data_IF_500773429820
#
_entry.id   IF_500773429820
#
_cell.length_a   1.000
_cell.length_b   1.000
_cell.length_c   1.000
_cell.angle_alpha   90.00
_cell.angle_beta   90.00
_cell.angle_gamma   90.00
#
_symmetry.space_group_name_H-M   'P 1'
#
loop_
_entity.id
_entity.type
_entity.pdbx_description
1 polymer ?
#
# COMPACT_ATOMS: atom_id res chain seq x y z
N UNK A 1 -30.51 -24.45 -2.90
CA UNK A 1 -31.82 -23.25 -3.37
C UNK A 1 -31.01 -22.74 -5.12
N UNK A 2 -30.05 -23.17 -5.60
CA UNK A 2 -29.70 -22.85 -7.28
C UNK A 2 -29.46 -24.09 -8.16
N UNK A 3 -29.57 -25.41 -7.52
CA UNK A 3 -29.64 -26.66 -8.44
C UNK A 3 -27.76 -26.79 -9.21
N UNK A 4 -27.24 -26.12 -8.61
CA UNK A 4 -25.56 -26.30 -8.95
C UNK A 4 -25.11 -27.49 -8.70
N UNK A 5 -24.85 -27.96 -8.96
CA UNK A 5 -23.65 -29.28 -9.30
C UNK A 5 -21.87 -29.10 -9.00
N UNK A 6 -21.52 -28.58 -7.71
CA UNK A 6 -20.48 -27.91 -7.51
C UNK A 6 -19.41 -28.99 -7.16
N UNK A 7 -19.59 -30.05 -7.89
CA UNK A 7 -18.69 -31.32 -7.83
C UNK A 7 -17.40 -30.96 -9.12
N UNK A 8 -16.48 -31.28 -8.89
CA UNK A 8 -15.52 -31.83 -10.38
C UNK A 8 -16.07 -33.34 -10.93
N UNK A 9 -16.29 -32.70 -12.61
CA UNK A 9 -16.79 -34.83 -12.83
C UNK A 9 -16.04 -33.92 -14.08
N UNK A 10 -15.84 -35.38 -14.45
CA UNK A 10 -15.23 -35.89 -16.04
C UNK A 10 -16.20 -36.73 -16.54
N UNK A 11 -16.01 -36.47 -17.98
CA UNK A 11 -16.56 -37.52 -18.47
C UNK A 11 -15.84 -38.80 -19.13
N UNK A 12 -16.54 -39.63 -18.62
CA UNK A 12 -15.85 -40.91 -19.34
C UNK A 12 -16.83 -42.43 -19.61
N UNK A 13 -16.56 -42.49 -20.92
CA UNK A 13 -17.28 -43.05 -21.73
C UNK A 13 -18.58 -42.48 -21.67
N UNK A 14 -19.22 -41.51 -22.27
CA UNK A 14 -20.19 -40.63 -22.27
C UNK A 14 -20.99 -41.00 -20.58
N UNK A 15 -20.40 -40.86 -19.75
CA UNK A 15 -21.08 -40.98 -18.69
C UNK A 15 -20.57 -39.80 -17.55
N UNK A 16 -20.99 -39.39 -16.66
CA UNK A 16 -20.64 -38.31 -16.04
C UNK A 16 -19.53 -38.63 -15.28
N UNK A 17 -18.58 -39.01 -14.90
CA UNK A 17 -18.31 -39.46 -13.28
C UNK A 17 -17.66 -38.21 -12.57
N UNK A 18 -18.12 -38.25 -11.11
CA UNK A 18 -17.51 -37.37 -10.33
C UNK A 18 -16.17 -37.48 -9.46
N UNK A 19 -15.04 -36.78 -9.32
CA UNK A 19 -14.01 -37.28 -9.20
C UNK A 19 -14.03 -37.18 -7.75
N UNK A 20 -13.15 -38.55 -7.07
CA UNK A 20 -12.78 -38.06 -5.69
C UNK A 20 -11.51 -38.01 -5.19
N UNK A 21 -12.03 -37.83 -3.99
CA UNK A 21 -9.94 -37.51 -3.39
C UNK A 21 -9.45 -38.79 -2.88
N UNK A 22 -8.03 -38.93 -2.20
CA UNK A 22 -7.10 -40.42 -2.16
C UNK A 22 -8.06 -40.79 -1.14
N UNK A 23 -8.95 -40.34 -0.22
CA UNK A 23 -9.80 -41.62 0.79
C UNK A 23 -11.40 -41.55 -0.03
N UNK A 24 -12.01 -41.58 -1.29
CA UNK A 24 -12.92 -42.14 -1.26
C UNK A 24 -13.87 -40.99 -1.56
N UNK A 25 -13.60 -39.67 -0.69
CA UNK A 25 -14.96 -38.62 -0.69
C UNK A 25 -15.31 -37.98 -2.06
N UNK A 26 -16.44 -37.60 -2.13
CA UNK A 26 -16.33 -36.83 -3.44
C UNK A 26 -15.81 -35.39 -3.34
N UNK A 27 -14.66 -35.19 -4.61
CA UNK A 27 -14.30 -33.79 -5.06
C UNK A 27 -14.84 -32.93 -4.99
N UNK A 28 -15.17 -31.89 -4.08
CA UNK A 28 -15.56 -30.12 -4.10
C UNK A 28 -15.11 -29.41 -5.20
N UNK A 29 -15.64 -28.30 -5.70
CA UNK A 29 -15.01 -27.52 -6.12
C UNK A 29 -14.00 -26.71 -5.12
N UNK A 30 -12.95 -26.17 -4.95
CA UNK A 30 -12.16 -25.44 -4.45
C UNK A 30 -12.28 -23.79 -4.75
N UNK A 31 -12.16 -22.44 -3.51
CA UNK A 31 -11.88 -21.37 -3.65
C UNK A 31 -11.79 -20.82 -4.40
N UNK A 32 -10.45 -21.61 -5.47
CA UNK A 32 -10.08 -20.99 -7.02
C UNK A 32 -10.85 -20.97 -7.62
N UNK A 33 -11.66 -22.16 -8.42
CA UNK A 33 -12.61 -22.44 -9.06
C UNK A 33 -14.37 -22.15 -8.79
N UNK A 34 -14.77 -21.69 -7.44
CA UNK A 34 -15.51 -20.96 -7.18
C UNK A 34 -15.89 -19.25 -7.71
N UNK A 35 -14.32 -18.56 -7.63
CA UNK A 35 -14.41 -17.57 -8.07
C UNK A 35 -14.53 -17.79 -9.34
N UNK A 36 -13.93 -18.23 -10.29
CA UNK A 36 -13.84 -18.52 -11.66
C UNK A 36 -15.07 -18.50 -12.04
N UNK A 37 -16.52 -18.99 -11.76
CA UNK A 37 -17.22 -19.70 -11.82
C UNK A 37 -18.06 -18.26 -12.28
N UNK A 38 -18.90 -18.33 -13.47
CA UNK A 38 -19.16 -16.96 -14.69
C UNK A 38 -20.79 -16.82 -13.32
N UNK A 39 -21.58 -17.36 -12.23
CA UNK A 39 -22.39 -17.03 -11.58
C UNK A 39 -21.94 -17.19 -9.80
N UNK A 40 -20.39 -16.42 -9.72
CA UNK A 40 -20.10 -16.15 -8.53
C UNK A 40 -20.95 -15.23 -8.36
N UNK A 41 -21.45 -14.79 -6.68
CA UNK A 41 -22.16 -13.98 -6.52
C UNK A 41 -21.78 -13.02 -5.68
N UNK A 42 -20.32 -12.85 -5.50
CA UNK A 42 -19.38 -11.62 -5.06
C UNK A 42 -18.90 -10.62 -5.76
N UNK A 43 -18.86 -9.69 -5.65
CA UNK A 43 -18.25 -8.71 -6.89
C UNK A 43 -16.68 -8.42 -6.59
N UNK A 44 -16.63 -7.97 -8.25
CA UNK A 44 -15.05 -7.96 -8.68
C UNK A 44 -14.17 -8.16 -7.73
N UNK A 45 -14.05 -6.75 -6.72
CA UNK A 45 -13.19 -6.02 -5.55
C UNK A 45 -13.04 -7.34 -4.51
N UNK A 46 -14.23 -8.09 -4.33
CA UNK A 46 -13.79 -9.28 -3.40
C UNK A 46 -13.18 -10.34 -4.24
N UNK A 47 -13.50 -10.59 -5.36
CA UNK A 47 -12.78 -12.07 -5.95
C UNK A 47 -11.32 -11.07 -5.93
N UNK A 48 -11.14 -10.07 -6.22
CA UNK A 48 -9.52 -9.62 -6.81
C UNK A 48 -8.85 -9.92 -5.39
N UNK A 49 -9.01 -9.66 -4.23
CA UNK A 49 -8.51 -9.92 -2.72
C UNK A 49 -8.41 -11.25 -2.75
N UNK A 50 -9.17 -12.10 -2.51
CA UNK A 50 -9.02 -13.67 -2.28
C UNK A 50 -8.13 -14.47 -3.82
N UNK A 51 -8.46 -13.79 -4.26
CA UNK A 51 -7.05 -14.40 -6.03
C UNK A 51 -5.93 -13.80 -5.33
N UNK A 52 -5.69 -12.55 -4.23
CA UNK A 52 -4.52 -12.21 -3.91
C UNK A 52 -3.81 -12.71 -3.00
N UNK A 53 -4.81 -13.43 -2.20
CA UNK A 53 -4.94 -14.26 -0.95
C UNK A 53 -4.17 -15.77 -1.41
N UNK A 54 -4.84 -16.18 -1.89
CA UNK A 54 -4.37 -17.80 -3.00
C UNK A 54 -3.03 -17.66 -2.82
N UNK A 55 -2.62 -16.46 -3.99
CA UNK A 55 -1.43 -16.56 -4.97
C UNK A 55 -0.50 -16.07 -3.12
N UNK A 56 -0.65 -15.00 -3.19
CA UNK A 56 0.00 -15.05 -1.43
C UNK A 56 0.16 -16.41 -0.62
N UNK A 57 -0.97 -16.96 -0.09
CA UNK A 57 -0.64 -18.14 0.01
C UNK A 57 0.28 -19.47 -0.30
N UNK A 58 0.19 -19.88 -1.67
CA UNK A 58 1.09 -20.27 -2.87
C UNK A 58 2.76 -20.04 -2.72
N UNK A 59 2.91 -18.67 -2.84
CA UNK A 59 4.13 -17.80 -1.76
C UNK A 59 4.98 -18.45 -0.66
N UNK A 60 4.01 -18.32 0.39
CA UNK A 60 4.54 -18.36 1.63
C UNK A 60 4.65 -19.84 2.04
N UNK A 61 3.88 -20.77 1.58
CA UNK A 61 3.77 -22.06 2.16
C UNK A 61 5.29 -22.68 1.25
N UNK A 62 5.47 -22.19 0.20
CA UNK A 62 6.34 -22.79 -0.63
C UNK A 62 7.88 -21.88 0.64
N UNK A 63 7.57 -20.98 1.10
CA UNK A 63 9.22 -20.06 1.60
C UNK A 63 9.26 -19.59 2.96
N UNK A 64 7.83 -20.28 3.78
CA UNK A 64 8.39 -20.27 4.99
C UNK A 64 8.38 -19.04 5.44
N UNK A 65 8.19 -17.66 5.60
CA UNK A 65 8.70 -16.16 6.17
C UNK A 65 7.15 -15.86 6.94
N UNK A 66 8.07 -15.14 8.01
CA UNK A 66 7.45 -14.64 9.04
C UNK A 66 7.37 -13.42 9.57
N UNK A 67 7.14 -12.28 8.42
CA UNK A 67 7.29 -11.07 8.22
C UNK A 67 6.77 -10.32 7.25
N UNK A 68 5.63 -11.30 6.97
CA UNK A 68 4.45 -10.32 5.78
C UNK A 68 3.04 -9.40 6.39
N UNK A 69 3.22 -9.68 7.43
CA UNK A 69 1.83 -8.76 8.29
C UNK A 69 1.51 -7.74 7.89
N UNK A 70 2.76 -6.51 8.09
CA UNK A 70 2.56 -5.64 7.70
C UNK A 70 2.09 -5.08 6.11
N UNK A 71 2.80 -5.67 5.64
CA UNK A 71 2.56 -5.89 3.59
C UNK A 71 1.48 -6.16 3.66
N UNK A 72 0.62 -7.25 3.82
CA UNK A 72 -0.65 -7.63 3.49
C UNK A 72 -1.79 -7.33 4.90
N UNK A 73 -1.67 -6.84 6.16
CA UNK A 73 -2.81 -6.61 7.03
C UNK A 73 -3.95 -5.84 6.25
N UNK A 74 -3.61 -4.76 5.53
CA UNK A 74 -4.63 -3.85 5.00
C UNK A 74 -5.65 -5.17 4.03
N UNK A 75 -5.09 -5.91 3.55
CA UNK A 75 -5.55 -6.82 2.01
C UNK A 75 -6.33 -8.20 3.28
N UNK A 76 -5.72 -8.11 4.36
CA UNK A 76 -6.37 -9.26 5.54
C UNK A 76 -7.94 -8.42 5.75
N UNK A 77 -6.92 -7.56 6.41
CA UNK A 77 -9.38 -6.34 6.73
C UNK A 77 -9.84 -6.41 6.05
N UNK A 78 -9.53 -5.84 4.60
CA UNK A 78 -10.84 -5.92 3.76
C UNK A 78 -11.11 -7.13 3.09
N UNK A 79 -10.58 -7.99 3.55
CA UNK A 79 -11.05 -9.39 3.30
C UNK A 79 -11.91 -10.04 4.41
N UNK A 80 -11.74 -9.66 5.86
CA UNK A 80 -12.53 -10.20 7.15
C UNK A 80 -13.57 -9.06 6.28
N UNK A 81 -13.66 -7.98 6.28
CA UNK A 81 -14.77 -6.77 5.92
C UNK A 81 -15.94 -7.57 4.72
N UNK A 82 -14.52 -7.67 3.95
CA UNK A 82 -15.69 -7.99 2.40
C UNK A 82 -16.70 -9.65 2.90
N UNK A 83 -15.90 -10.26 3.81
CA UNK A 83 -16.83 -12.00 4.39
C UNK A 83 -17.98 -11.38 5.09
N UNK A 84 -18.06 -10.26 5.78
CA UNK A 84 -18.89 -9.84 7.27
C UNK A 84 -19.87 -9.13 5.82
N UNK A 85 -19.66 -8.23 5.37
CA UNK A 85 -20.68 -7.58 4.24
C UNK A 85 -21.56 -9.01 3.38
N UNK A 86 -20.34 -9.75 2.72
CA UNK A 86 -20.86 -11.28 2.00
C UNK A 86 -22.09 -11.64 2.96
N UNK A 87 -21.95 -11.98 4.03
CA UNK A 87 -22.72 -12.64 4.88
C UNK A 87 -23.84 -11.82 5.38
N UNK A 88 -24.04 -10.98 5.36
CA UNK A 88 -24.88 -9.79 5.79
C UNK A 88 -25.86 -9.91 4.70
N UNK A 89 -25.27 -9.59 3.13
CA UNK A 89 -25.92 -9.61 1.93
C UNK A 89 -26.82 -10.86 1.85
N UNK A 90 -26.38 -12.02 1.67
CA UNK A 90 -26.66 -13.22 1.25
C UNK A 90 -27.30 -14.01 2.12
N UNK A 91 -27.12 -13.71 4.31
CA UNK A 91 -27.94 -14.64 4.78
C UNK A 91 -28.71 -13.72 6.29
N UNK A 92 -28.65 -12.36 6.11
CA UNK A 92 -29.18 -11.43 6.99
C UNK A 92 -28.33 -11.15 7.91
N UNK A 93 -28.18 -9.64 7.69
CA UNK A 93 -27.70 -9.10 9.57
C UNK A 93 -27.41 -9.55 10.68
N UNK A 94 -28.26 -10.46 11.01
CA UNK A 94 -28.28 -11.31 12.48
C UNK A 94 -26.88 -11.84 12.06
N UNK A 95 -26.65 -12.69 11.03
CA UNK A 95 -25.37 -13.33 10.97
C UNK A 95 -23.82 -12.69 10.99
N UNK A 96 -24.12 -11.15 11.04
CA UNK A 96 -22.71 -10.27 10.70
C UNK A 96 -21.88 -10.98 11.76
N UNK A 97 -20.66 -10.73 11.86
CA UNK A 97 -19.61 -10.94 12.89
C UNK A 97 -19.29 -9.84 13.50
N UNK A 98 -19.76 -8.79 12.57
CA UNK A 98 -19.06 -7.22 13.63
C UNK A 98 -19.61 -7.03 14.85
N UNK A 99 -20.50 -7.79 15.13
CA UNK A 99 -21.65 -7.58 16.94
C UNK A 99 -20.16 -8.28 17.48
N UNK A 100 -19.78 -9.16 17.72
CA UNK A 100 -19.20 -10.45 18.28
C UNK A 100 -17.64 -9.96 18.15
N UNK A 101 -16.84 -9.36 17.15
CA UNK A 101 -15.52 -9.20 16.96
C UNK A 101 -15.04 -7.98 16.90
N UNK A 102 -15.40 -6.51 17.37
CA UNK A 102 -15.64 -5.48 16.34
C UNK A 102 -14.03 -4.71 16.32
N UNK A 103 -13.42 -5.22 17.52
CA UNK A 103 -12.24 -4.86 16.94
C UNK A 103 -10.97 -5.51 18.13
N UNK A 104 -10.69 -7.01 17.67
CA UNK A 104 -10.06 -7.66 18.48
C UNK A 104 -8.44 -6.53 19.22
N UNK A 105 -8.76 -6.52 20.80
CA UNK A 105 -7.66 -5.42 21.33
C UNK A 105 -6.14 -5.43 20.43
N UNK A 106 -6.23 -4.63 20.25
CA UNK A 106 -4.32 -3.82 19.85
C UNK A 106 -3.67 -3.30 20.68
N UNK A 107 -2.58 -4.21 21.07
CA UNK A 107 -1.64 -3.42 21.57
C UNK A 107 -0.47 -2.41 21.34
N UNK A 108 -0.74 -2.38 19.82
CA UNK A 108 0.32 -1.17 19.79
C UNK A 108 -0.09 0.41 19.23
N UNK A 109 0.22 1.08 19.66
CA UNK A 109 0.02 2.68 19.21
C UNK A 109 0.93 2.87 18.13
N UNK A 110 0.50 3.41 17.24
CA UNK A 110 1.05 3.72 15.64
C UNK A 110 2.10 5.05 15.81
N UNK A 111 2.85 4.86 16.61
CA UNK A 111 3.93 6.40 16.58
C UNK A 111 5.09 6.29 15.39
N UNK A 112 5.29 7.38 14.63
CA UNK A 112 6.37 7.76 13.43
C UNK A 112 7.80 6.74 14.06
N UNK A 113 7.62 6.97 15.06
CA UNK A 113 8.94 6.10 15.31
C UNK A 113 9.24 4.41 15.34
N UNK A 114 7.32 3.87 15.53
CA UNK A 114 7.47 2.46 15.13
C UNK A 114 6.96 2.36 13.52
N UNK A 115 6.74 3.20 13.20
CA UNK A 115 6.67 3.00 11.14
C UNK A 115 8.35 2.78 11.00
N UNK A 116 8.84 3.33 11.29
CA UNK A 116 10.38 3.57 10.95
C UNK A 116 11.26 2.18 11.35
N UNK A 117 10.50 1.82 12.62
CA UNK A 117 11.24 0.73 13.39
C UNK A 117 10.80 -0.67 12.74
N UNK A 118 9.15 -0.64 12.04
CA UNK A 118 9.15 -1.64 11.06
C UNK A 118 9.27 -1.86 9.87
N UNK A 119 9.27 -0.55 9.19
CA UNK A 119 9.59 -0.84 7.78
C UNK A 119 11.65 -1.03 7.87
N UNK A 120 12.11 -0.55 9.34
CA UNK A 120 13.63 -1.05 9.04
C UNK A 120 13.77 -2.36 8.87
N UNK A 121 12.75 -3.24 10.12
CA UNK A 121 12.60 -4.58 9.92
C UNK A 121 11.84 -5.18 9.26
N UNK A 122 11.47 -5.10 8.04
CA UNK A 122 11.41 -5.70 7.07
C UNK A 122 12.46 -6.75 5.90
N UNK A 123 12.52 -7.93 6.77
CA UNK A 123 13.01 -8.52 5.49
C UNK A 123 12.10 -9.74 4.70
N UNK A 124 11.65 -8.22 3.95
CA UNK A 124 10.73 -9.12 2.97
C UNK A 124 10.83 -9.76 1.98
N UNK A 125 11.08 -11.20 1.63
CA UNK A 125 11.87 -11.76 0.24
C UNK A 125 11.61 -11.26 -0.83
N UNK A 126 12.32 -10.59 -1.87
CA UNK A 126 12.79 -9.99 -3.03
C UNK A 126 11.26 -10.76 -4.02
N UNK A 127 11.21 -12.16 -3.89
CA UNK A 127 10.26 -12.45 -4.87
C UNK A 127 8.42 -12.09 -4.48
N UNK A 128 8.57 -12.16 -2.76
CA UNK A 128 7.08 -11.44 -2.16
C UNK A 128 7.12 -10.53 -2.69
N UNK A 129 8.02 -9.63 -2.31
CA UNK A 129 7.60 -7.66 -3.42
C UNK A 129 7.35 -7.96 -4.86
N UNK A 130 8.14 -8.48 -5.23
CA UNK A 130 7.81 -8.90 -6.94
C UNK A 130 6.25 -9.35 -7.56
N UNK A 131 5.94 -10.59 -6.68
CA UNK A 131 4.89 -10.46 -7.13
C UNK A 131 3.70 -9.84 -6.50
N UNK A 132 3.45 -8.71 -5.16
CA UNK A 132 2.63 -7.98 -4.81
C UNK A 132 2.81 -6.65 -5.50
N UNK A 133 4.04 -6.49 -6.30
CA UNK A 133 4.00 -4.94 -7.52
C UNK A 133 3.63 -5.53 -8.42
N UNK A 134 3.67 -7.07 -9.45
CA UNK A 134 2.56 -7.76 -10.26
C UNK A 134 1.54 -7.90 -10.66
N UNK A 135 1.31 -8.08 -9.37
CA UNK A 135 -0.33 -7.96 -8.63
C UNK A 135 -1.00 -6.47 -8.73
N UNK A 136 -0.27 -5.85 -8.26
CA UNK A 136 -0.89 -3.93 -8.08
C UNK A 136 -0.83 -3.66 -9.48
N UNK A 137 -0.16 -3.69 -9.98
CA UNK A 137 0.33 -3.12 -11.79
C UNK A 137 -0.75 -3.76 -12.86
N UNK A 138 -1.28 -5.14 -11.98
CA UNK A 138 -2.46 -5.40 -12.87
C UNK A 138 -3.83 -5.19 -12.98
N UNK A 139 -4.13 -4.28 -11.84
CA UNK A 139 -5.11 -3.73 -11.34
C UNK A 139 -5.58 -2.02 -12.04
N UNK A 140 -6.45 -1.85 -12.55
CA UNK A 140 -7.20 -0.56 -13.10
C UNK A 140 -7.46 0.45 -11.78
N UNK A 141 -7.00 1.96 -12.04
CA UNK A 141 -7.11 2.58 -11.58
C UNK A 141 -8.47 2.93 -10.14
N UNK A 142 -9.55 3.06 -10.95
CA UNK A 142 -10.84 1.94 -10.23
C UNK A 142 -10.67 1.17 -8.70
N UNK A 143 -10.00 -0.15 -9.39
CA UNK A 143 -9.66 -0.95 -8.24
C UNK A 143 -8.85 -0.85 -7.63
N UNK A 144 -7.88 -0.04 -8.00
CA UNK A 144 -6.69 0.55 -6.92
C UNK A 144 -7.40 1.53 -5.77
N UNK A 145 -8.23 1.83 -5.67
CA UNK A 145 -8.87 2.96 -4.82
C UNK A 145 -10.22 2.26 -4.89
N UNK A 146 -10.58 1.27 -4.73
CA UNK A 146 -11.91 0.76 -3.97
C UNK A 146 -11.78 -0.10 -2.56
N UNK A 147 -12.31 0.41 -1.65
CA UNK A 147 -12.13 0.30 -0.37
C UNK A 147 -12.29 -1.26 0.18
N UNK A 148 -12.67 -1.57 -0.99
CA UNK A 148 -12.83 -3.24 -1.02
C UNK A 148 -11.77 -4.12 -1.05
N UNK A 149 -11.08 -3.50 -2.36
CA UNK A 149 -9.23 -3.85 -2.50
C UNK A 149 -8.33 -3.77 -1.68
N UNK A 150 -8.36 -2.10 -0.51
CA UNK A 150 -7.79 -2.45 0.65
C UNK A 150 -8.14 -1.34 1.57
N UNK A 151 -8.57 -1.99 2.56
CA UNK A 151 -9.25 -1.02 4.02
C UNK A 151 -8.12 -0.26 4.41
N UNK A 152 -8.11 0.82 4.25
CA UNK A 152 -6.81 2.01 4.60
C UNK A 152 -7.83 2.73 5.67
N UNK A 153 -7.12 2.96 6.91
CA UNK A 153 -7.37 3.04 7.93
C UNK A 153 -6.30 4.48 8.72
N UNK A 154 -6.78 5.77 8.87
CA UNK A 154 -6.03 6.52 9.29
C UNK A 154 -6.44 6.89 10.79
N UNK A 155 -5.66 6.47 11.82
CA UNK A 155 -6.49 7.10 13.31
C UNK A 155 -5.58 8.38 13.35
N UNK A 156 -6.68 9.37 13.86
CA UNK A 156 -5.89 10.65 14.28
C UNK A 156 -6.33 10.60 15.99
N UNK A 157 -5.38 10.51 16.61
CA UNK A 157 -5.81 11.07 18.28
C UNK A 157 -5.93 12.52 18.11
N UNK A 158 -7.27 12.16 18.67
CA UNK A 158 -8.03 13.84 18.71
C UNK A 158 -7.57 14.15 20.35
N UNK A 159 -6.27 15.33 20.00
CA UNK A 159 -6.18 15.82 21.50
C UNK A 159 -7.37 16.77 21.60
N UNK A 160 -8.19 16.71 23.02
CA UNK A 160 -9.86 16.82 23.00
C UNK A 160 -9.86 19.02 22.50
N UNK A 161 -10.46 19.11 22.15
CA UNK A 161 -11.33 20.25 22.29
C UNK A 161 -12.58 20.44 21.40
N UNK A 162 -14.05 19.24 22.18
CA UNK A 162 -15.15 19.77 22.09
C UNK A 162 -15.80 18.93 22.69
N UNK A 163 -17.03 19.45 23.44
CA UNK A 163 -17.77 19.27 24.54
C UNK A 163 -18.03 17.67 25.07
N UNK A 164 -18.86 17.62 26.20
CA UNK A 164 -19.33 16.14 26.21
C UNK A 164 -20.43 15.68 25.82
N UNK A 165 -20.30 14.27 25.45
CA UNK A 165 -21.56 13.83 24.22
C UNK A 165 -21.68 12.67 23.78
N UNK A 166 -20.52 12.00 23.15
CA UNK A 166 -20.46 11.10 22.55
C UNK A 166 -18.53 10.92 23.09
N UNK A 167 -18.33 10.16 23.54
CA UNK A 167 -16.74 8.83 24.18
C UNK A 167 -16.45 8.22 23.08
N UNK A 168 -17.11 8.25 21.89
CA UNK A 168 -16.42 7.25 20.82
C UNK A 168 -14.88 7.31 20.91
N UNK A 169 -14.40 6.21 20.84
CA UNK A 169 -12.84 6.39 20.59
C UNK A 169 -12.29 5.80 19.49
N UNK A 170 -13.15 5.60 18.48
CA UNK A 170 -13.18 5.70 16.84
C UNK A 170 -14.53 6.31 16.20
N UNK A 171 -14.69 7.26 15.53
CA UNK A 171 -15.09 8.49 14.59
C UNK A 171 -14.88 8.24 13.35
N UNK A 172 -15.75 6.95 12.86
CA UNK A 172 -15.68 6.78 10.74
C UNK A 172 -15.88 8.58 10.17
N UNK A 173 -15.19 9.21 9.56
CA UNK A 173 -15.82 10.20 8.98
C UNK A 173 -15.56 9.96 7.28
N UNK A 174 -17.05 10.66 6.96
CA UNK A 174 -17.38 10.44 5.64
C UNK A 174 -16.30 11.15 4.50
N UNK A 175 -16.10 9.85 3.08
CA UNK A 175 -15.55 10.31 2.83
C UNK A 175 -15.48 11.72 1.79
N UNK A 176 -16.76 12.16 1.50
CA UNK A 176 -17.15 13.39 1.14
C UNK A 176 -17.15 14.79 2.15
N UNK A 177 -16.62 14.62 3.60
CA UNK A 177 -16.32 15.62 4.31
C UNK A 177 -15.06 16.48 3.91
N UNK A 178 -15.34 17.68 4.56
CA UNK A 178 -14.10 18.74 4.05
C UNK A 178 -13.01 18.46 5.13
N UNK A 179 -12.97 17.38 6.40
CA UNK A 179 -12.27 16.77 6.90
C UNK A 179 -11.45 15.87 6.11
N UNK A 180 -12.03 15.21 5.51
CA UNK A 180 -11.28 13.71 4.56
C UNK A 180 -10.60 14.38 3.55
N UNK A 181 -11.68 15.49 2.64
CA UNK A 181 -10.69 16.62 1.82
C UNK A 181 -9.06 17.16 2.08
N UNK A 182 -9.16 17.46 3.07
CA UNK A 182 -7.65 18.53 3.93
C UNK A 182 -6.75 17.27 3.66
N UNK A 183 -7.50 15.84 4.52
CA UNK A 183 -6.42 14.80 4.50
C UNK A 183 -6.02 14.05 3.45
N UNK A 184 -6.65 14.17 2.44
CA UNK A 184 -6.22 13.69 1.53
C UNK A 184 -5.29 14.72 0.52
N UNK A 185 -5.52 15.96 0.77
CA UNK A 185 -4.42 17.08 0.08
C UNK A 185 -2.87 17.15 1.21
N UNK A 186 -3.04 17.09 2.44
CA UNK A 186 -2.45 16.33 3.24
C UNK A 186 -1.10 15.37 2.96
N UNK A 187 -2.24 14.24 2.49
CA UNK A 187 -1.32 13.31 2.27
C UNK A 187 -0.64 13.14 1.56
N UNK A 188 -0.78 14.09 0.17
CA UNK A 188 0.20 14.09 -1.03
C UNK A 188 1.32 14.80 -0.72
N UNK A 189 1.32 15.60 0.13
CA UNK A 189 2.62 16.88 0.92
C UNK A 189 3.17 15.90 2.04
N UNK A 190 2.79 14.79 1.94
CA UNK A 190 3.64 13.64 2.61
C UNK A 190 4.50 12.46 1.65
N UNK A 191 4.15 12.45 0.58
CA UNK A 191 4.46 11.75 -0.68
C UNK A 191 5.49 12.53 -1.25
N UNK A 192 6.30 13.09 -0.28
CA UNK A 192 7.49 14.45 -0.75
C UNK A 192 8.26 13.80 -2.10
N UNK A 193 7.74 14.78 -3.05
CA UNK A 193 8.01 14.82 -4.62
C UNK A 193 10.19 14.11 -4.14
N UNK A 194 10.40 13.44 -4.84
CA UNK A 194 11.74 12.96 -4.74
C UNK A 194 12.58 13.21 -6.37
N UNK A 195 13.67 13.44 -6.03
CA UNK A 195 14.44 14.08 -7.17
C UNK A 195 15.67 12.84 -7.12
N UNK A 196 15.87 12.50 -8.02
CA UNK A 196 17.47 12.22 -8.29
C UNK A 196 18.73 13.15 -8.55
N UNK A 197 20.20 12.74 -8.07
CA UNK A 197 20.82 14.06 -8.62
C UNK A 197 20.93 14.33 -9.85
N UNK A 198 20.22 14.12 -11.01
CA UNK A 198 20.49 14.38 -12.15
C UNK A 198 19.15 15.36 -12.39
N UNK A 199 18.32 15.17 -11.55
CA UNK A 199 17.08 15.72 -11.80
C UNK A 199 17.38 17.46 -11.35
N UNK A 200 18.01 17.41 -9.94
CA UNK A 200 18.26 18.49 -9.67
C UNK A 200 19.35 19.28 -10.22
N UNK A 201 20.27 18.70 -10.80
CA UNK A 201 21.15 19.55 -12.01
C UNK A 201 20.45 19.88 -12.98
N UNK A 202 19.48 19.25 -13.67
CA UNK A 202 19.11 19.82 -14.88
C UNK A 202 17.98 20.79 -14.43
N UNK A 203 17.25 20.61 -13.06
CA UNK A 203 16.26 21.67 -12.73
C UNK A 203 16.97 23.07 -12.87
N UNK A 204 18.73 22.93 -11.88
CA UNK A 204 19.23 24.26 -11.49
C UNK A 204 19.78 24.84 -13.00
N UNK A 205 20.27 23.87 -13.68
CA UNK A 205 20.45 24.50 -15.34
C UNK A 205 19.46 25.05 -15.59
N UNK A 206 18.14 24.58 -15.66
CA UNK A 206 17.09 25.01 -16.62
C UNK A 206 16.45 26.83 -15.95
N UNK A 207 16.90 26.40 -14.43
CA UNK A 207 16.56 28.05 -13.50
C UNK A 207 18.18 29.17 -13.99
N UNK A 208 18.74 28.71 -15.00
CA UNK A 208 20.11 29.42 -15.45
C UNK A 208 21.13 29.16 -14.68
N UNK A 209 21.50 28.62 -13.46
CA UNK A 209 22.58 27.93 -12.91
C UNK A 209 23.40 27.02 -13.53
N UNK A 210 23.72 27.31 -15.20
CA UNK A 210 24.72 26.54 -16.31
C UNK A 210 26.03 26.10 -15.82
N UNK A 211 26.59 26.63 -14.34
CA UNK A 211 27.83 25.67 -14.20
C UNK A 211 27.71 25.10 -12.88
N UNK A 212 26.16 25.04 -12.60
CA UNK A 212 25.93 24.01 -11.23
C UNK A 212 25.95 22.43 -12.27
N UNK A 213 27.16 21.65 -11.68
CA UNK A 213 27.06 20.48 -12.51
C UNK A 213 27.17 19.15 -11.25
N UNK A 214 26.55 18.20 -12.35
CA UNK A 214 26.92 17.05 -11.22
C UNK A 214 28.08 16.73 -9.81
N UNK A 215 29.59 17.27 -9.94
CA UNK A 215 30.50 17.43 -9.09
C UNK A 215 30.17 18.44 -8.38
N UNK A 216 29.65 19.24 -8.59
CA UNK A 216 29.06 20.57 -7.52
C UNK A 216 28.18 20.11 -6.68
N UNK A 217 27.01 19.52 -7.51
CA UNK A 217 26.16 18.94 -6.68
C UNK A 217 26.79 17.85 -5.47
N UNK A 218 27.84 17.35 -5.78
CA UNK A 218 28.79 16.04 -5.05
C UNK A 218 29.28 17.10 -3.55
N UNK A 219 30.32 17.35 -4.22
CA UNK A 219 30.79 18.81 -3.35
C UNK A 219 29.96 19.23 -2.33
N UNK A 220 28.75 19.83 -2.66
CA UNK A 220 28.26 20.89 -1.89
C UNK A 220 27.36 19.54 -0.71
N UNK A 221 26.61 18.28 -0.99
CA UNK A 221 26.00 17.74 -0.41
C UNK A 221 26.93 17.25 0.55
N UNK A 222 28.51 16.19 0.32
CA UNK A 222 29.57 16.39 1.09
C UNK A 222 30.00 17.22 2.35
N UNK A 223 30.36 18.69 1.92
CA UNK A 223 30.74 19.84 2.52
C UNK A 223 28.90 19.73 3.42
N UNK A 224 28.00 19.79 3.56
CA UNK A 224 26.95 19.81 3.90
C UNK A 224 26.44 18.59 4.86
N UNK A 225 26.96 17.47 4.65
CA UNK A 225 26.57 16.18 5.51
C UNK A 225 25.24 15.71 4.75
N UNK A 226 24.38 16.44 3.92
CA UNK A 226 23.09 16.32 3.98
C UNK A 226 22.77 14.96 3.39
N UNK A 227 23.53 14.20 3.58
CA UNK A 227 22.24 12.62 3.58
C UNK A 227 22.49 12.03 4.95
N UNK A 228 22.73 13.39 5.78
CA UNK A 228 22.45 12.63 7.33
C UNK A 228 21.04 12.59 7.46
N UNK A 229 20.66 11.10 8.07
CA UNK A 229 19.06 11.52 8.60
C UNK A 229 18.41 12.40 9.13
N UNK A 230 19.17 13.24 10.13
CA UNK A 230 18.71 14.16 10.99
C UNK A 230 18.20 15.55 10.54
N UNK A 231 19.32 15.78 8.91
CA UNK A 231 18.50 17.11 8.61
C UNK A 231 17.57 16.76 7.44
N UNK A 232 16.98 15.66 6.95
CA UNK A 232 15.84 15.48 6.37
C UNK A 232 15.93 15.86 4.92
N UNK A 233 17.19 16.27 4.16
CA UNK A 233 17.14 16.47 3.34
C UNK A 233 16.99 15.13 1.97
N UNK A 234 17.04 14.00 2.33
CA UNK A 234 16.73 12.88 1.27
C UNK A 234 16.06 11.42 2.12
N UNK A 235 16.13 10.12 1.02
CA UNK A 235 15.96 8.85 1.76
C UNK A 235 16.46 7.88 1.00
N UNK A 236 17.08 6.61 1.44
CA UNK A 236 16.89 5.69 0.58
C UNK A 236 16.27 5.35 -0.42
N UNK A 237 15.86 5.16 -1.58
CA UNK A 237 14.67 4.61 -2.55
C UNK A 237 15.14 3.06 -2.70
N UNK A 238 14.25 2.77 -2.75
CA UNK A 238 13.92 1.07 -3.34
C UNK A 238 15.04 0.87 -4.22
N UNK A 239 15.99 0.15 -3.97
CA UNK A 239 17.37 0.35 -4.81
C UNK A 239 18.32 0.82 -4.57
N UNK A 240 19.06 0.84 -2.94
CA UNK A 240 20.18 1.38 -2.74
C UNK A 240 19.94 3.06 -3.37
N UNK A 241 19.28 3.30 -3.97
CA UNK A 241 19.97 4.79 -4.80
C UNK A 241 19.63 5.80 -3.54
N UNK A 242 20.04 6.93 -3.11
CA UNK A 242 19.65 8.13 -2.58
C UNK A 242 19.03 8.99 -3.21
N UNK A 243 17.33 9.52 -3.14
CA UNK A 243 16.72 10.10 -3.56
C UNK A 243 16.55 11.44 -2.59
N UNK A 244 16.12 12.93 -3.69
CA UNK A 244 16.79 13.76 -2.27
C UNK A 244 15.22 14.25 -2.49
N UNK A 245 15.05 15.27 -1.40
CA UNK A 245 13.80 15.53 -1.28
C UNK A 245 13.68 17.23 -1.55
N UNK A 246 12.66 17.67 -1.63
CA UNK A 246 12.20 19.53 -2.08
C UNK A 246 13.21 20.13 -0.92
N UNK A 247 12.80 19.65 0.00
CA UNK A 247 13.83 20.84 1.13
C UNK A 247 15.55 20.64 0.73
N UNK A 248 15.98 19.65 0.08
CA UNK A 248 17.66 19.80 -0.63
C UNK A 248 16.98 20.66 -1.64
N UNK A 249 17.23 20.80 -2.62
CA UNK A 249 16.26 21.35 -4.13
C UNK A 249 16.54 22.90 -3.33
N UNK A 250 15.74 23.08 -2.66
CA UNK A 250 15.85 24.66 -1.91
C UNK A 250 16.77 25.22 -1.51
N UNK A 251 18.06 24.51 -0.77
CA UNK A 251 18.99 24.75 -0.01
C UNK A 251 19.81 24.50 -1.16
N UNK A 252 20.04 23.65 -1.89
CA UNK A 252 20.59 24.02 -3.62
C UNK A 252 20.76 25.15 -3.99
N UNK A 253 19.23 25.75 -4.36
CA UNK A 253 19.33 27.25 -5.00
C UNK A 253 19.50 28.15 -3.95
N UNK A 254 19.34 28.21 -2.76
CA UNK A 254 20.06 28.94 -1.69
C UNK A 254 21.54 29.45 -1.85
N UNK A 255 22.61 28.01 -2.04
CA UNK A 255 23.78 28.08 -2.34
C UNK A 255 24.17 28.60 -3.58
N UNK A 256 23.43 28.66 -4.59
CA UNK A 256 23.69 29.32 -5.68
C UNK A 256 23.58 30.44 -5.78
N UNK A 257 22.26 30.87 -5.28
CA UNK A 257 22.18 32.41 -4.84
C UNK A 257 23.11 33.09 -3.98
N UNK A 258 23.69 32.50 -3.01
CA UNK A 258 24.80 33.04 -2.00
C UNK A 258 26.39 33.08 -2.65
N UNK A 259 26.67 32.20 -3.95
CA UNK A 259 27.46 32.19 -4.51
C UNK A 259 27.66 32.12 -6.02
N UNK A 260 26.58 33.28 -6.57
CA UNK A 260 26.40 32.78 -8.22
C UNK A 260 27.72 33.24 -9.09
N UNK A 261 28.78 33.89 -8.49
CA UNK A 261 29.47 33.91 -9.80
C UNK A 261 30.59 32.00 -9.81
N UNK A 262 30.12 31.41 -8.78
CA UNK A 262 30.80 29.68 -8.68
C UNK A 262 29.87 29.37 -10.12
N UNK A 263 28.44 29.35 -9.97
CA UNK A 263 27.34 28.44 -10.10
C UNK A 263 26.85 29.29 -11.67
N UNK A 264 27.28 30.75 -12.05
CA UNK A 264 26.68 31.38 -13.35
C UNK A 264 27.75 31.55 -14.26
N UNK A 265 27.52 31.14 -15.41
CA UNK A 265 28.52 32.30 -16.03
C UNK A 265 28.09 33.74 -16.24
N UNK A 266 29.01 34.68 -15.97
CA UNK A 266 28.93 35.95 -16.21
C UNK A 266 28.88 36.29 -17.47
N UNK A 267 27.72 37.38 -17.75
CA UNK A 267 27.88 37.72 -19.40
C UNK A 267 29.25 38.61 -19.45
N UNK A 268 30.19 38.11 -20.86
CA UNK A 268 30.99 39.15 -21.16
C UNK A 268 30.92 40.26 -20.82
N UNK A 269 31.72 41.19 -19.67
CA UNK A 269 31.37 42.81 -19.69
C UNK A 269 31.99 43.45 -21.38
#
# INVERSE_FOLDING_TARGET
REGIDYRHTKNQNGAKVVFKTPNGAEKFWDLSHCLKHARCPIEQGFRDNLSYLLDLRHEIEHRSTNRIDDAVSAKLQACCINFNDAIKSMFGVQYALERRLPIALQFVTFSPDQRAVLKKAGDLPRHIETMMDDFERRLTPEQQIDPRFAYRVFMIHKTANRAPGTDLAVELIPPESDIAEKFSLALKEVEKKKFLPKEIVDTMNAEGWDRFTMHSHTKLWQRLAAKDPAKSYGAVAVGRQWCWYETWLNRVREECQQHPDQYKTLPPA
#
